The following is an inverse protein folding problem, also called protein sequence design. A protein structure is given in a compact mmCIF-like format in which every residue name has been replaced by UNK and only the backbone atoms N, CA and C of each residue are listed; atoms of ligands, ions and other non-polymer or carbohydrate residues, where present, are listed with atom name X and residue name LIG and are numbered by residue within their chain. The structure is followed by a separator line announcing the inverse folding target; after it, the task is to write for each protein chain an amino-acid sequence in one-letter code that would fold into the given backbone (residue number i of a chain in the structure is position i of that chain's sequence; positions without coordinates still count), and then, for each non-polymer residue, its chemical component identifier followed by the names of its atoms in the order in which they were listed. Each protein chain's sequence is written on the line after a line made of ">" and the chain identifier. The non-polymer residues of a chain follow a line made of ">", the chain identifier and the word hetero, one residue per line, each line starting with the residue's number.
data_IF_003933504150
#
_entry.id   IF_003933504150
#
_cell.length_a   1.000
_cell.length_b   1.000
_cell.length_c   1.000
_cell.angle_alpha   90.00
_cell.angle_beta   90.00
_cell.angle_gamma   90.00
#
_symmetry.space_group_name_H-M   'P 1'
#
loop_
_entity.id
_entity.type
_entity.pdbx_description
1 polymer ?
#
# COMPACT_ATOMS: atom_id res chain seq x y z
N UNK A 1 17.80 -17.67 -17.36
CA UNK A 1 16.45 -16.69 -16.70
C UNK A 1 15.14 -16.71 -17.87
N UNK A 2 15.50 -18.56 -18.88
CA UNK A 2 14.34 -19.52 -19.93
C UNK A 2 13.04 -19.25 -19.11
N UNK A 3 12.44 -18.75 -18.35
CA UNK A 3 11.52 -19.01 -17.77
C UNK A 3 11.42 -20.78 -17.11
N UNK A 4 12.01 -21.57 -17.27
CA UNK A 4 12.29 -23.03 -17.16
C UNK A 4 12.17 -23.55 -15.83
N UNK A 5 11.11 -24.23 -15.19
CA UNK A 5 10.80 -24.92 -13.98
C UNK A 5 12.03 -25.44 -13.53
N UNK A 6 12.26 -25.12 -12.20
CA UNK A 6 14.00 -25.56 -11.51
C UNK A 6 13.45 -26.29 -10.04
N UNK A 7 12.61 -26.11 -9.94
CA UNK A 7 11.77 -27.30 -8.72
C UNK A 7 10.58 -27.47 -8.28
N UNK A 8 10.62 -28.27 -7.00
CA UNK A 8 9.33 -27.67 -6.14
C UNK A 8 9.59 -26.74 -5.03
N UNK A 9 8.77 -25.88 -4.60
CA UNK A 9 8.90 -25.57 -3.20
C UNK A 9 7.63 -25.85 -2.32
N UNK A 10 7.35 -26.15 -0.82
CA UNK A 10 6.40 -26.39 -0.29
C UNK A 10 5.88 -25.10 0.61
N UNK A 11 4.67 -25.22 0.12
CA UNK A 11 3.69 -23.72 0.26
C UNK A 11 3.87 -23.72 1.57
N UNK A 12 4.15 -22.15 2.46
CA UNK A 12 4.01 -22.19 3.78
C UNK A 12 2.26 -22.41 4.51
N UNK A 13 1.96 -22.38 5.45
CA UNK A 13 0.68 -22.61 5.95
C UNK A 13 -0.20 -21.43 6.16
N UNK A 14 0.67 -20.40 5.82
CA UNK A 14 -0.13 -19.26 5.34
C UNK A 14 -1.09 -18.81 4.24
N UNK A 15 -0.58 -19.83 3.12
CA UNK A 15 -1.48 -19.73 1.98
C UNK A 15 -2.68 -20.51 1.95
N UNK A 16 -2.76 -21.27 3.25
CA UNK A 16 -3.84 -22.32 3.37
C UNK A 16 -5.54 -21.24 4.17
N UNK A 17 -4.92 -20.01 4.83
CA UNK A 17 -5.93 -19.38 5.50
C UNK A 17 -7.00 -18.89 4.06
N UNK A 18 -8.46 -19.01 4.70
CA UNK A 18 -9.25 -18.63 4.42
C UNK A 18 -9.59 -17.03 3.81
N UNK A 19 -9.80 -16.75 2.64
CA UNK A 19 -9.99 -15.73 2.04
C UNK A 19 -11.04 -14.81 2.91
N UNK A 20 -11.06 -13.81 3.38
CA UNK A 20 -11.91 -12.74 4.29
C UNK A 20 -11.70 -11.57 3.82
N UNK A 21 -12.91 -11.00 2.66
CA UNK A 21 -12.75 -9.96 1.95
C UNK A 21 -13.06 -8.57 3.35
N UNK A 22 -14.13 -9.40 3.96
CA UNK A 22 -14.61 -7.79 5.21
C UNK A 22 -13.50 -7.80 6.10
N UNK A 23 -12.22 -8.41 6.18
CA UNK A 23 -11.61 -7.99 7.24
C UNK A 23 -10.53 -7.43 6.20
N UNK A 24 -10.20 -7.91 5.06
CA UNK A 24 -9.38 -7.30 4.27
C UNK A 24 -9.66 -5.42 4.04
N UNK A 25 -11.20 -5.32 3.77
CA UNK A 25 -11.75 -4.19 3.55
C UNK A 25 -11.56 -3.01 4.55
N UNK A 26 -11.77 -3.85 5.83
CA UNK A 26 -11.77 -2.94 7.06
C UNK A 26 -10.43 -2.23 6.94
N UNK A 27 -9.24 -3.42 7.07
CA UNK A 27 -7.85 -2.93 7.74
C UNK A 27 -7.55 -2.38 6.74
N UNK A 28 -8.04 -2.57 4.70
CA UNK A 28 -7.94 -1.40 3.85
C UNK A 28 -7.76 0.33 4.31
N UNK A 29 -9.00 -0.10 4.57
CA UNK A 29 -10.16 1.43 4.66
C UNK A 29 -9.03 2.38 5.52
N UNK A 30 -8.81 1.97 6.63
CA UNK A 30 -8.05 2.22 8.08
C UNK A 30 -6.78 2.03 8.03
N UNK A 31 -5.80 1.69 7.18
CA UNK A 31 -4.52 1.80 6.92
C UNK A 31 -4.48 3.22 6.30
N UNK A 32 -4.99 3.14 4.80
CA UNK A 32 -5.66 4.11 4.03
C UNK A 32 -5.59 5.45 4.58
N UNK A 33 -6.35 5.44 5.43
CA UNK A 33 -6.62 6.85 6.42
C UNK A 33 -5.26 7.52 6.90
N UNK A 34 -4.15 6.68 6.79
CA UNK A 34 -2.80 7.24 7.20
C UNK A 34 -2.02 7.92 6.38
N UNK A 35 -2.45 7.67 4.92
CA UNK A 35 -1.55 8.37 3.72
C UNK A 35 -2.68 9.75 3.45
N UNK A 36 -3.44 10.24 4.51
CA UNK A 36 -4.16 11.42 3.92
C UNK A 36 -3.55 12.41 4.39
N UNK A 37 -3.25 13.77 3.86
CA UNK A 37 -2.78 14.83 4.87
C UNK A 37 -3.97 15.51 5.61
N UNK A 38 -3.98 16.05 6.88
CA UNK A 38 -5.08 17.24 7.26
C UNK A 38 -5.14 18.17 6.63
N UNK A 39 -6.65 18.30 6.39
CA UNK A 39 -6.74 19.69 5.94
C UNK A 39 -7.49 20.77 6.66
N UNK A 40 -7.13 22.13 6.82
CA UNK A 40 -8.01 23.16 7.20
C UNK A 40 -8.05 23.88 6.92
N UNK A 41 -8.65 25.26 7.51
CA UNK A 41 -8.72 26.68 6.99
C UNK A 41 -8.50 27.32 8.47
N UNK A 42 -8.21 28.46 7.40
CA UNK A 42 -8.30 29.76 8.55
C UNK A 42 -9.48 29.92 9.68
N UNK A 43 -9.54 29.38 10.87
CA UNK A 43 -10.48 29.20 11.47
C UNK A 43 -11.89 30.23 11.70
N UNK A 44 -11.92 31.95 11.66
CA UNK A 44 -12.63 32.18 11.32
C UNK A 44 -12.56 33.04 9.70
N UNK A 45 -12.23 32.03 9.13
CA UNK A 45 -12.60 32.62 7.56
C UNK A 45 -14.45 32.48 7.96
N UNK A 46 -14.27 34.02 7.05
CA UNK A 46 -16.08 34.03 6.99
C UNK A 46 -16.61 35.25 8.34
N UNK A 47 -15.77 34.95 9.53
CA UNK A 47 -16.66 35.48 10.41
C UNK A 47 -15.88 36.68 11.20
N UNK A 48 -15.00 37.06 10.56
CA UNK A 48 -14.25 38.29 10.38
C UNK A 48 -14.54 39.12 10.19
N UNK A 49 -16.08 39.84 10.14
CA UNK A 49 -16.91 40.81 9.64
C UNK A 49 -17.84 41.38 11.13
N UNK A 50 -17.89 42.82 11.03
CA UNK A 50 -18.20 43.75 11.59
C UNK A 50 -19.94 43.66 11.08
N UNK A 51 -20.60 42.50 11.92
CA UNK A 51 -21.94 42.59 11.35
C UNK A 51 -22.53 42.21 12.65
N UNK A 52 -23.49 42.97 12.83
CA UNK A 52 -24.89 42.48 13.55
C UNK A 52 -26.47 42.22 13.63
N UNK A 53 -27.27 41.70 14.26
CA UNK A 53 -28.36 41.27 13.85
C UNK A 53 -29.15 42.55 14.80
N UNK A 54 -30.08 43.10 13.64
CA UNK A 54 -31.30 44.01 13.81
C UNK A 54 -32.10 43.11 14.72
N UNK A 55 -32.67 44.27 15.56
CA UNK A 55 -33.76 43.70 16.85
C UNK A 55 -35.09 43.41 15.71
N UNK A 56 -35.51 43.29 16.46
CA UNK A 56 -37.48 42.77 16.37
C UNK A 56 -38.13 44.01 15.82
N UNK A 57 -39.54 44.07 15.03
CA UNK A 57 -40.17 45.06 14.84
C UNK A 57 -39.47 45.82 13.63
N UNK A 58 -39.10 45.66 12.82
CA UNK A 58 -38.41 46.02 11.40
C UNK A 58 -38.37 45.11 10.21
N UNK A 59 -39.71 44.19 10.42
CA UNK A 59 -40.02 43.53 9.62
C UNK A 59 -39.09 42.58 8.98
N UNK A 60 -37.80 42.82 8.77
CA UNK A 60 -36.61 42.11 8.52
C UNK A 60 -35.94 40.61 9.67
N UNK A 61 -35.33 39.61 8.31
CA UNK A 61 -35.11 38.70 8.83
C UNK A 61 -33.85 38.88 10.36
N UNK A 62 -33.51 38.45 11.43
CA UNK A 62 -32.96 38.35 12.34
C UNK A 62 -31.77 38.16 11.89
N UNK A 63 -30.90 38.05 10.70
CA UNK A 63 -29.70 37.87 10.86
C UNK A 63 -28.54 39.14 10.58
N UNK A 64 -27.46 38.60 11.39
CA UNK A 64 -25.99 39.57 11.30
C UNK A 64 -26.08 39.90 9.93
N UNK A 65 -26.64 41.21 10.04
CA UNK A 65 -25.54 42.33 8.96
C UNK A 65 -24.75 42.94 8.81
N UNK A 66 -24.42 43.20 7.39
CA UNK A 66 -22.53 44.07 7.51
C UNK A 66 -22.74 45.47 8.15
N UNK A 67 -22.47 46.02 8.91
CA UNK A 67 -22.38 47.44 9.36
C UNK A 67 -21.51 48.36 8.42
N UNK A 68 -21.78 50.02 8.52
CA UNK A 68 -21.73 50.93 7.63
C UNK A 68 -22.09 51.29 6.29
N UNK A 69 -22.01 52.41 5.50
CA UNK A 69 -22.29 52.53 4.78
C UNK A 69 -21.77 53.09 3.72
N UNK A 70 -22.29 53.28 2.77
CA UNK A 70 -20.99 53.97 1.35
C UNK A 70 -20.29 52.45 0.52
N UNK A 71 -20.92 50.99 0.81
CA UNK A 71 -20.13 50.00 0.36
C UNK A 71 -21.56 48.96 -0.33
N UNK A 72 -20.74 48.31 -1.28
CA UNK A 72 -21.57 47.85 -2.22
C UNK A 72 -22.55 46.20 -0.92
N UNK A 73 -21.96 46.15 0.07
CA UNK A 73 -22.27 44.80 0.90
C UNK A 73 -22.93 45.51 2.38
N UNK A 74 -23.36 46.87 2.54
CA UNK A 74 -23.60 47.71 3.59
C UNK A 74 -25.37 46.68 4.02
N UNK A 75 -25.51 46.57 4.76
CA UNK A 75 -26.79 46.18 5.40
C UNK A 75 -27.21 44.74 4.53
N UNK A 76 -26.66 43.70 3.70
CA UNK A 76 -26.01 42.31 3.53
C UNK A 76 -26.12 41.33 4.79
N UNK A 77 -26.87 40.05 4.56
CA UNK A 77 -25.95 39.15 5.81
C UNK A 77 -24.86 38.90 5.41
N UNK A 78 -24.00 38.97 6.54
CA UNK A 78 -22.94 38.98 6.55
C UNK A 78 -22.15 37.71 8.22
N UNK A 79 -21.32 36.97 8.25
CA UNK A 79 -20.78 36.39 9.42
C UNK A 79 -21.38 35.01 9.86
N UNK A 80 -22.62 34.59 8.55
CA UNK A 80 -23.46 33.71 9.01
C UNK A 80 -23.43 32.57 8.15
N UNK A 81 -23.74 31.44 8.52
CA UNK A 81 -23.60 29.82 7.40
C UNK A 81 -24.37 30.45 6.24
N UNK A 82 -24.63 29.69 5.48
CA UNK A 82 -25.50 29.76 4.16
C UNK A 82 -25.93 30.90 3.67
N UNK A 83 -24.59 31.79 3.90
CA UNK A 83 -24.98 32.97 3.26
C UNK A 83 -24.03 33.16 2.23
N UNK A 84 -23.89 34.48 0.81
CA UNK A 84 -22.61 33.98 0.10
C UNK A 84 -21.54 35.04 0.98
N UNK A 85 -20.31 34.66 0.45
CA UNK A 85 -19.11 35.14 1.27
C UNK A 85 -19.63 35.09 3.24
N UNK A 86 -20.21 33.73 3.63
CA UNK A 86 -20.15 33.47 4.78
C UNK A 86 -19.42 32.44 5.44
N UNK A 87 -19.36 32.33 6.48
CA UNK A 87 -18.59 31.39 7.02
C UNK A 87 -19.59 29.37 7.04
N UNK A 88 -18.66 28.67 7.03
CA UNK A 88 -18.95 27.62 6.18
C UNK A 88 -19.00 26.77 7.74
N UNK A 89 -20.54 26.45 8.50
CA UNK A 89 -21.09 25.74 9.13
C UNK A 89 -19.77 24.82 9.91
N UNK A 90 -19.64 23.83 8.95
CA UNK A 90 -18.79 22.64 9.91
C UNK A 90 -17.42 22.74 8.57
N UNK A 91 -16.21 23.40 9.28
CA UNK A 91 -15.60 23.49 8.39
C UNK A 91 -14.26 22.31 8.51
N UNK A 92 -13.34 22.20 7.60
CA UNK A 92 -12.36 21.41 7.66
C UNK A 92 -11.19 21.59 8.76
N UNK A 93 -10.89 21.11 9.45
CA UNK A 93 -9.70 21.46 10.59
C UNK A 93 -8.57 20.68 10.71
N UNK A 94 -8.12 21.65 10.94
CA UNK A 94 -6.39 20.71 10.64
C UNK A 94 -5.96 20.05 11.72
N UNK A 95 -6.52 20.28 13.19
CA UNK A 95 -6.54 19.74 14.38
C UNK A 95 -7.47 17.98 14.57
N UNK A 96 -8.30 18.04 13.61
CA UNK A 96 -9.05 17.21 13.65
C UNK A 96 -8.37 15.59 13.16
N UNK A 97 -8.53 14.70 14.04
CA UNK A 97 -7.97 13.46 14.03
C UNK A 97 -8.29 12.85 12.50
N UNK A 98 -7.88 12.41 11.58
CA UNK A 98 -8.27 11.60 10.48
C UNK A 98 -7.65 10.16 10.54
N UNK A 99 -7.12 9.82 11.09
CA UNK A 99 -6.25 8.28 11.31
C UNK A 99 -7.09 7.05 11.90
N UNK A 100 -7.11 6.53 11.38
CA UNK A 100 -8.54 5.29 11.91
C UNK A 100 -7.21 4.18 12.03
N UNK A 101 -7.70 3.37 13.87
CA UNK A 101 -6.86 2.71 14.03
C UNK A 101 -7.30 1.33 14.11
N UNK A 102 -6.39 0.24 13.75
CA UNK A 102 -6.84 -1.07 13.49
C UNK A 102 -6.48 -2.11 14.54
N UNK A 103 -6.68 -3.00 14.92
CA UNK A 103 -6.54 -4.01 16.03
C UNK A 103 -5.75 -4.93 14.99
N UNK A 104 -3.85 -5.37 15.84
CA UNK A 104 -3.02 -5.61 15.34
C UNK A 104 -3.49 -7.11 14.68
N UNK A 105 -4.26 -7.70 15.70
CA UNK A 105 -4.62 -9.18 14.88
C UNK A 105 -5.41 -8.90 14.37
N UNK A 106 -6.21 -8.27 13.74
CA UNK A 106 -7.31 -7.61 12.91
C UNK A 106 -5.93 -7.54 11.55
N UNK A 107 -5.47 -6.73 11.75
CA UNK A 107 -4.35 -6.16 10.49
C UNK A 107 -3.59 -7.67 10.37
N UNK A 108 -2.83 -8.27 11.00
CA UNK A 108 -1.85 -9.50 10.53
C UNK A 108 -3.09 -10.43 9.87
N UNK A 109 -4.50 -10.79 10.68
CA UNK A 109 -4.91 -11.80 9.72
C UNK A 109 -5.66 -11.44 8.49
N UNK A 110 -5.82 -10.22 8.18
CA UNK A 110 -5.98 -9.66 7.36
C UNK A 110 -5.27 -9.43 6.01
N UNK A 111 -4.03 -8.62 6.47
CA UNK A 111 -2.37 -9.49 5.81
C UNK A 111 -2.43 -11.36 5.61
N UNK A 112 -2.51 -12.06 6.18
CA UNK A 112 -2.22 -13.75 5.64
C UNK A 112 -3.51 -13.53 4.93
N UNK A 113 -4.69 -13.40 4.99
CA UNK A 113 -5.95 -13.51 4.32
C UNK A 113 -5.46 -12.90 3.12
N UNK A 114 -4.73 -11.36 2.71
CA UNK A 114 -4.57 -11.30 1.74
C UNK A 114 -3.24 -12.06 0.76
N UNK A 115 -2.23 -12.53 1.62
CA UNK A 115 -1.30 -13.19 0.75
C UNK A 115 -2.12 -14.69 0.41
N UNK A 116 -2.45 -15.59 1.74
CA UNK A 116 -3.46 -16.93 0.83
C UNK A 116 -4.08 -16.48 -0.69
N UNK A 117 -4.89 -14.97 -0.75
CA UNK A 117 -5.43 -14.41 -1.66
C UNK A 117 -4.68 -14.25 -3.52
N UNK A 118 -3.41 -14.42 -3.04
CA UNK A 118 -2.60 -14.65 -4.37
C UNK A 118 -2.15 -15.60 -5.06
N UNK A 119 -2.86 -16.74 -3.90
CA UNK A 119 -2.38 -18.03 -5.00
C UNK A 119 -3.86 -18.54 -5.42
N UNK A 120 -5.00 -17.76 -5.27
CA UNK A 120 -6.31 -18.19 -6.23
C UNK A 120 -6.34 -17.16 -7.40
N UNK A 121 -6.66 -17.80 -8.81
CA UNK A 121 -5.96 -17.45 -9.85
C UNK A 121 -7.44 -16.33 -10.36
N UNK A 122 -8.72 -17.17 -9.78
CA UNK A 122 -10.20 -16.35 -9.71
C UNK A 122 -10.25 -15.18 -9.16
N UNK A 123 -9.37 -14.75 -8.76
CA UNK A 123 -9.42 -13.60 -7.80
C UNK A 123 -8.42 -12.62 -8.54
N UNK A 124 -7.44 -12.84 -9.11
CA UNK A 124 -6.41 -12.11 -9.80
C UNK A 124 -7.36 -11.53 -11.06
N UNK A 125 -8.11 -12.73 -11.56
CA UNK A 125 -8.62 -12.63 -12.81
C UNK A 125 -9.61 -11.33 -12.69
N UNK A 126 -10.76 -11.85 -11.71
CA UNK A 126 -11.39 -10.77 -11.22
C UNK A 126 -10.96 -8.97 -10.85
N UNK A 127 -9.95 -8.92 -10.68
CA UNK A 127 -9.05 -7.58 -11.12
C UNK A 127 -8.77 -6.90 -12.38
N UNK A 128 -8.48 -7.75 -13.53
CA UNK A 128 -8.71 -7.55 -14.74
C UNK A 128 -7.05 -7.98 -14.53
N UNK A 129 -6.42 -8.59 -13.90
CA UNK A 129 -4.97 -8.57 -14.74
C UNK A 129 -5.23 -10.25 -15.69
N UNK A 130 -4.22 -9.98 -16.73
CA UNK A 130 -4.15 -10.84 -17.96
C UNK A 130 -2.88 -12.11 -17.26
N UNK A 131 -3.51 -13.02 -16.92
CA UNK A 131 -3.02 -14.41 -16.53
C UNK A 131 -2.94 -16.14 -17.22
N UNK A 132 -3.38 -15.21 -18.59
CA UNK A 132 -3.90 -16.92 -19.18
C UNK A 132 -2.86 -17.78 -19.50
N UNK A 133 -1.27 -17.12 -19.90
CA UNK A 133 -0.19 -17.78 -20.64
C UNK A 133 0.50 -18.19 -18.52
N UNK A 134 -0.03 -18.28 -17.81
CA UNK A 134 0.48 -18.46 -16.28
C UNK A 134 0.06 -19.55 -15.78
N UNK A 135 0.63 -20.96 -15.76
CA UNK A 135 0.57 -22.45 -15.34
C UNK A 135 0.03 -22.60 -13.67
N UNK A 136 1.03 -21.56 -12.81
CA UNK A 136 0.60 -22.01 -11.45
C UNK A 136 0.82 -20.76 -10.42
N UNK A 137 0.16 -20.71 -9.28
CA UNK A 137 0.24 -19.68 -8.39
C UNK A 137 0.18 -20.42 -7.26
N UNK A 138 0.75 -19.60 -5.89
CA UNK A 138 1.51 -18.21 -6.58
C UNK A 138 2.93 -18.47 -7.19
N UNK A 139 3.06 -17.49 -8.12
CA UNK A 139 4.18 -17.50 -8.65
C UNK A 139 5.35 -16.85 -7.85
N UNK A 140 6.50 -18.30 -8.00
CA UNK A 140 7.77 -18.10 -7.47
C UNK A 140 8.75 -18.06 -8.34
N UNK A 141 9.71 -17.29 -7.81
CA UNK A 141 11.09 -17.33 -8.46
C UNK A 141 12.32 -17.72 -7.62
N UNK A 142 13.42 -18.04 -8.78
CA UNK A 142 14.70 -18.16 -7.96
C UNK A 142 15.02 -16.65 -7.61
N UNK A 143 16.21 -16.91 -5.90
CA UNK A 143 16.63 -15.56 -5.65
C UNK A 143 17.26 -14.77 -6.59
N UNK A 144 17.42 -15.29 -8.31
CA UNK A 144 18.26 -14.45 -9.08
C UNK A 144 17.88 -13.05 -9.37
N UNK A 145 16.62 -13.23 -8.78
CA UNK A 145 15.88 -12.01 -9.41
C UNK A 145 16.52 -10.62 -8.47
N UNK A 146 17.12 -11.17 -7.09
CA UNK A 146 17.42 -9.82 -6.01
C UNK A 146 19.04 -9.18 -6.98
N UNK A 147 19.70 -10.23 -7.47
CA UNK A 147 20.61 -9.90 -8.36
C UNK A 147 20.87 -9.07 -9.84
N UNK A 148 19.31 -9.01 -10.19
CA UNK A 148 19.64 -8.22 -11.48
C UNK A 148 19.75 -6.34 -11.11
N UNK A 149 20.37 -6.35 -12.20
CA UNK A 149 21.14 -4.33 -12.36
C UNK A 149 20.80 -3.84 -13.00
N UNK A 150 19.94 -4.61 -14.36
CA UNK A 150 19.52 -3.83 -15.46
C UNK A 150 17.90 -4.20 -15.78
N UNK A 151 17.07 -2.62 -16.65
CA UNK A 151 15.83 -3.40 -16.54
C UNK A 151 15.29 -4.00 -17.82
N UNK A 152 15.96 -3.90 -18.34
CA UNK A 152 15.79 -5.18 -19.67
C UNK A 152 16.14 -6.55 -19.31
N UNK A 153 17.09 -6.64 -18.58
CA UNK A 153 16.96 -8.28 -17.69
C UNK A 153 15.60 -8.26 -17.04
N UNK A 154 15.23 -7.85 -15.99
CA UNK A 154 13.36 -7.48 -15.12
C UNK A 154 12.53 -7.81 -16.34
N UNK A 155 12.43 -7.32 -17.43
CA UNK A 155 11.85 -7.38 -18.33
C UNK A 155 11.67 -8.75 -19.27
N UNK A 156 12.71 -9.17 -19.45
CA UNK A 156 13.32 -10.60 -19.98
C UNK A 156 12.52 -12.09 -19.11
N UNK A 157 13.08 -11.32 -17.62
CA UNK A 157 12.39 -12.33 -17.06
C UNK A 157 10.99 -12.45 -16.84
N UNK A 158 10.16 -11.05 -16.87
CA UNK A 158 8.47 -10.75 -16.14
C UNK A 158 8.24 -11.76 -17.55
N UNK A 159 8.68 -11.31 -18.93
CA UNK A 159 8.37 -11.87 -20.07
C UNK A 159 8.33 -14.00 -20.08
N UNK A 160 9.31 -13.97 -19.71
CA UNK A 160 9.67 -15.84 -19.45
C UNK A 160 8.65 -16.21 -18.58
N UNK A 161 8.26 -15.54 -17.63
CA UNK A 161 7.20 -15.82 -16.15
C UNK A 161 5.53 -16.03 -17.23
N UNK A 162 5.45 -15.45 -18.34
CA UNK A 162 4.17 -15.52 -19.07
C UNK A 162 3.42 -13.83 -19.04
N UNK A 163 4.05 -12.92 -18.07
CA UNK A 163 3.49 -11.64 -17.94
C UNK A 163 3.40 -10.61 -19.15
N UNK A 164 3.49 -11.14 -20.32
CA UNK A 164 3.98 -10.46 -21.59
C UNK A 164 2.36 -9.21 -21.85
N UNK A 165 1.61 -10.05 -21.77
CA UNK A 165 -0.17 -9.83 -21.82
C UNK A 165 -0.03 -8.66 -20.98
N UNK A 166 0.07 -9.16 -19.56
CA UNK A 166 -0.17 -8.21 -18.42
C UNK A 166 0.64 -6.47 -18.90
N UNK A 167 1.82 -6.76 -18.96
CA UNK A 167 2.84 -5.88 -19.66
C UNK A 167 2.24 -4.83 -20.74
N UNK A 168 1.79 -5.29 -21.37
CA UNK A 168 0.87 -4.71 -22.91
C UNK A 168 -0.63 -3.66 -22.14
N UNK A 169 -1.45 -4.78 -21.21
CA UNK A 169 -2.27 -4.15 -20.62
C UNK A 169 -2.54 -2.76 -19.72
N UNK A 170 -1.19 -2.79 -19.36
CA UNK A 170 -0.68 -1.77 -18.47
C UNK A 170 0.04 -0.61 -19.69
N UNK A 171 0.73 -1.06 -20.92
CA UNK A 171 1.04 0.41 -21.59
C UNK A 171 -0.69 0.83 -22.03
N UNK A 172 -1.52 0.00 -22.29
CA UNK A 172 -3.11 0.52 -23.08
C UNK A 172 -3.54 1.16 -22.26
N UNK A 173 -3.56 1.18 -20.65
CA UNK A 173 -4.27 1.37 -19.66
C UNK A 173 -3.88 2.72 -19.11
N UNK A 174 -2.74 2.92 -19.80
CA UNK A 174 -2.48 4.76 -19.52
C UNK A 174 -3.27 5.61 -20.27
N UNK A 175 -3.75 6.57 -19.33
CA UNK A 175 -4.37 7.66 -19.55
C UNK A 175 -3.88 9.12 -18.61
N UNK A 176 -3.56 9.60 -19.74
CA UNK A 176 -2.74 11.12 -19.44
C UNK A 176 -3.92 11.83 -18.72
N UNK A 177 -3.75 12.79 -17.44
CA UNK A 177 -4.75 13.94 -17.06
C UNK A 177 -4.94 15.13 -18.46
N UNK A 178 -5.86 15.15 -18.02
CA UNK A 178 -6.55 16.53 -18.95
C UNK A 178 -6.90 17.67 -18.22
N UNK A 179 -7.04 18.62 -18.65
CA UNK A 179 -7.47 20.06 -17.90
C UNK A 179 -6.31 20.30 -16.99
N UNK A 180 -6.69 21.46 -16.03
CA UNK A 180 -5.97 22.17 -15.06
C UNK A 180 -5.07 20.61 -14.04
N UNK A 181 -5.92 19.51 -14.05
CA UNK A 181 -4.50 18.48 -13.31
C UNK A 181 -3.80 18.64 -14.35
N UNK A 182 -3.59 18.21 -15.65
CA UNK A 182 -2.75 18.29 -16.55
C UNK A 182 -1.85 19.29 -16.44
N UNK A 183 -1.82 20.81 -16.38
CA UNK A 183 -1.00 22.35 -15.95
C UNK A 183 -0.86 22.05 -14.63
N UNK A 184 -1.18 21.61 -13.67
CA UNK A 184 -0.57 21.51 -12.75
C UNK A 184 0.64 20.44 -12.27
N UNK A 185 0.83 19.98 -13.55
CA UNK A 185 1.85 18.44 -14.00
C UNK A 185 1.81 17.47 -12.84
N UNK A 186 0.81 16.83 -12.95
CA UNK A 186 0.14 15.67 -12.18
C UNK A 186 0.22 14.31 -12.69
N UNK A 187 0.77 13.21 -12.78
CA UNK A 187 1.45 12.35 -13.44
C UNK A 187 -0.39 11.75 -14.05
N UNK A 188 -0.14 11.07 -15.32
CA UNK A 188 -1.02 10.33 -15.75
C UNK A 188 -1.74 8.90 -14.80
N UNK A 189 -2.90 8.26 -14.88
CA UNK A 189 -3.29 7.18 -14.69
C UNK A 189 -2.55 5.73 -15.00
N UNK A 190 -2.22 4.88 -14.32
CA UNK A 190 -1.79 3.49 -14.69
C UNK A 190 -2.63 2.70 -13.95
N UNK A 191 -2.87 1.48 -14.40
CA UNK A 191 -3.34 -0.02 -14.07
C UNK A 191 -2.18 -0.15 -13.03
N UNK A 192 -2.47 -0.73 -11.97
CA UNK A 192 -1.76 -1.57 -11.25
C UNK A 192 -1.56 -2.79 -11.49
N UNK A 193 -0.21 -3.49 -11.64
CA UNK A 193 0.19 -4.82 -12.01
C UNK A 193 1.06 -5.08 -10.33
N UNK A 194 1.60 -6.46 -11.27
CA UNK A 194 2.53 -7.44 -10.18
C UNK A 194 3.14 -6.59 -9.02
N UNK A 195 3.31 -7.19 -8.68
CA UNK A 195 4.25 -6.66 -7.07
C UNK A 195 5.53 -8.21 -6.29
N UNK A 196 6.47 -7.62 -6.86
CA UNK A 196 7.43 -8.43 -6.50
C UNK A 196 8.05 -8.51 -4.90
N UNK A 197 8.02 -9.39 -4.29
CA UNK A 197 8.63 -9.83 -3.25
C UNK A 197 9.67 -10.25 -2.79
N UNK A 198 10.44 -9.72 -2.11
CA UNK A 198 12.17 -10.49 -1.79
C UNK A 198 12.10 -10.56 -0.61
N UNK A 199 13.34 -11.26 0.16
CA UNK A 199 13.15 -11.69 1.27
C UNK A 199 13.95 -10.18 2.06
N UNK A 200 14.09 -10.32 3.39
CA UNK A 200 14.38 -9.20 4.19
C UNK A 200 16.17 -9.77 5.55
N UNK A 201 16.10 -10.52 4.77
CA UNK A 201 17.09 -11.30 5.76
C UNK A 201 17.43 -12.92 5.25
N UNK A 202 18.82 -12.67 4.88
CA UNK A 202 19.81 -14.21 4.49
C UNK A 202 20.14 -14.42 5.95
N UNK A 203 20.00 -14.07 7.28
CA UNK A 203 21.17 -14.17 8.43
C UNK A 203 20.86 -15.27 8.46
N UNK A 204 20.06 -16.55 9.01
CA UNK A 204 19.47 -17.51 10.03
C UNK A 204 19.90 -18.86 9.54
N UNK A 205 20.55 -19.05 8.68
CA UNK A 205 20.88 -20.33 8.02
C UNK A 205 22.64 -21.12 8.68
N UNK A 206 23.16 -19.91 8.92
CA UNK A 206 24.30 -20.44 8.75
C UNK A 206 25.33 -20.21 10.18
N UNK A 207 24.30 -20.12 11.63
CA UNK A 207 24.68 -20.52 12.59
C UNK A 207 24.64 -21.44 13.83
N UNK A 208 24.08 -22.58 13.14
CA UNK A 208 23.66 -23.43 13.89
C UNK A 208 24.37 -24.94 14.06
N UNK A 209 25.35 -24.62 13.02
CA UNK A 209 26.57 -25.91 13.03
C UNK A 209 27.71 -25.17 13.70
N UNK A 210 28.34 -24.52 14.31
CA UNK A 210 29.37 -24.59 14.70
C UNK A 210 29.68 -23.97 16.05
N UNK A 211 28.76 -24.62 17.08
CA UNK A 211 29.02 -24.64 18.43
C UNK A 211 29.15 -26.28 18.91
N UNK A 212 29.84 -27.11 18.86
CA UNK A 212 30.74 -27.78 18.57
C UNK A 212 32.44 -27.34 18.79
N UNK A 213 33.10 -26.93 18.83
CA UNK A 213 34.62 -27.03 19.39
C UNK A 213 34.99 -25.40 20.13
N UNK A 214 35.22 -25.30 21.16
CA UNK A 214 35.53 -23.97 21.75
C UNK A 214 37.61 -23.61 21.74
N UNK A 215 37.35 -22.29 22.27
CA UNK A 215 38.83 -21.97 22.21
C UNK A 215 38.79 -20.63 21.43
N UNK A 216 38.64 -19.34 22.15
CA UNK A 216 39.52 -18.00 21.67
C UNK A 216 40.14 -17.73 20.35
N UNK A 217 38.64 -16.68 20.25
CA UNK A 217 39.26 -15.50 19.23
C UNK A 217 37.83 -13.82 19.65
N UNK A 218 37.91 -13.19 20.53
CA UNK A 218 37.09 -12.15 20.46
C UNK A 218 37.99 -11.16 19.93
N UNK A 219 37.45 -10.52 18.93
CA UNK A 219 37.71 -8.97 18.62
C UNK A 219 37.57 -8.75 17.02
N UNK A 220 37.07 -9.99 16.01
CA UNK A 220 37.20 -9.86 14.44
C UNK A 220 35.52 -9.84 13.68
N UNK A 221 34.85 -9.62 14.62
CA UNK A 221 33.08 -10.21 13.75
C UNK A 221 32.72 -8.83 13.64
N UNK A 222 32.52 -7.90 14.37
CA UNK A 222 32.00 -6.72 14.24
C UNK A 222 32.23 -5.59 12.54
N UNK A 223 33.18 -6.01 11.75
CA UNK A 223 33.62 -5.46 10.49
C UNK A 223 32.73 -6.76 9.62
N UNK A 224 32.93 -7.88 9.51
CA UNK A 224 31.82 -8.59 8.36
C UNK A 224 30.57 -8.34 8.00
N UNK A 225 29.77 -7.83 9.66
CA UNK A 225 28.50 -8.14 9.42
C UNK A 225 28.06 -6.44 9.50
N UNK A 226 28.95 -5.56 8.98
CA UNK A 226 28.08 -4.44 8.38
C UNK A 226 28.72 -4.18 6.91
N UNK A 227 29.01 -5.10 6.46
CA UNK A 227 29.33 -5.02 4.80
C UNK A 227 28.78 -6.18 4.25
N UNK A 228 27.80 -7.12 4.81
CA UNK A 228 27.37 -7.74 4.25
C UNK A 228 25.76 -6.74 3.98
N UNK A 229 25.48 -6.49 5.30
CA UNK A 229 23.92 -5.40 5.58
C UNK A 229 23.64 -4.24 4.26
N UNK A 230 25.11 -3.74 4.22
CA UNK A 230 25.11 -2.54 3.19
C UNK A 230 25.03 -2.97 2.02
N UNK A 231 25.72 -4.07 1.45
CA UNK A 231 25.36 -4.98 0.12
C UNK A 231 24.18 -5.39 -0.12
N UNK A 232 23.44 -5.44 0.57
CA UNK A 232 21.88 -5.85 0.88
C UNK A 232 20.87 -4.76 0.66
N UNK A 233 21.22 -3.58 1.31
CA UNK A 233 20.62 -2.59 1.30
C UNK A 233 20.90 -1.98 -0.27
N UNK A 234 21.84 -2.36 -0.65
CA UNK A 234 22.08 -1.78 -2.26
C UNK A 234 21.75 -2.44 -3.43
N UNK A 235 21.52 -4.20 -3.02
CA UNK A 235 20.48 -4.77 -3.78
C UNK A 235 19.17 -4.42 -4.11
N UNK A 236 18.43 -4.44 -3.11
CA UNK A 236 17.16 -3.75 -3.22
C UNK A 236 17.02 -2.40 -3.57
N UNK A 237 17.95 -1.30 -2.89
CA UNK A 237 17.41 -0.09 -3.77
C UNK A 237 17.85 -0.05 -5.12
N UNK A 238 18.52 -0.90 -5.80
CA UNK A 238 18.80 -1.31 -7.02
C UNK A 238 17.57 -1.52 -8.01
N UNK A 239 17.21 -2.85 -7.47
CA UNK A 239 15.82 -3.62 -7.90
C UNK A 239 14.79 -2.20 -7.49
N UNK A 240 14.28 -1.65 -6.47
CA UNK A 240 13.58 -0.90 -6.08
C UNK A 240 13.57 0.61 -7.50
N UNK A 241 14.73 0.90 -7.81
CA UNK A 241 15.26 1.84 -9.06
C UNK A 241 14.49 1.15 -10.35
N UNK A 242 14.46 0.05 -10.71
CA UNK A 242 14.59 -0.93 -11.86
C UNK A 242 12.82 -1.29 -11.96
N UNK A 243 12.32 -1.72 -11.42
CA UNK A 243 10.97 -1.40 -10.99
C UNK A 243 10.03 -0.26 -11.23
N UNK A 244 10.84 0.70 -10.35
CA UNK A 244 10.17 2.23 -10.62
C UNK A 244 10.14 2.62 -11.87
N UNK A 245 11.06 2.08 -13.15
CA UNK A 245 11.12 2.32 -14.70
C UNK A 245 9.86 1.40 -14.88
N UNK A 246 9.66 0.59 -14.83
CA UNK A 246 8.72 -0.59 -15.35
C UNK A 246 7.31 -0.43 -14.76
N UNK A 247 6.25 0.22 -15.76
CA UNK A 247 4.92 0.64 -15.11
C UNK A 247 3.99 -0.54 -14.17
N UNK A 248 3.68 0.12 -13.39
CA UNK A 248 2.97 -1.11 -11.97
C UNK A 248 3.36 -1.90 -11.66
N UNK A 249 4.62 -2.21 -11.61
CA UNK A 249 5.48 -3.25 -10.90
C UNK A 249 6.02 -2.10 -9.65
N UNK A 250 5.73 -3.20 -8.69
CA UNK A 250 6.42 -2.70 -7.48
C UNK A 250 7.17 -3.44 -6.69
N UNK A 251 8.37 -3.16 -6.09
CA UNK A 251 8.84 -4.06 -5.37
C UNK A 251 8.95 -4.11 -3.47
N UNK A 252 8.70 -5.17 -2.95
CA UNK A 252 8.71 -4.65 -0.99
C UNK A 252 9.42 -5.85 -0.97
N UNK A 253 10.05 -5.98 0.17
CA UNK A 253 10.42 -6.62 1.32
C UNK A 253 9.54 -7.15 1.98
N UNK A 254 9.78 -8.51 2.19
CA UNK A 254 8.73 -9.28 3.28
C UNK A 254 8.32 -8.53 4.66
N UNK A 255 9.19 -7.89 5.05
CA UNK A 255 8.90 -6.68 6.68
C UNK A 255 7.98 -5.77 6.00
N UNK A 256 8.04 -5.28 4.89
CA UNK A 256 7.00 -4.26 4.58
C UNK A 256 6.21 -3.99 4.11
N UNK A 257 5.76 -5.40 4.19
CA UNK A 257 4.19 -5.95 3.26
C UNK A 257 3.14 -5.58 4.33
N UNK A 258 2.58 -5.03 3.70
CA UNK A 258 0.85 -4.16 3.88
C UNK A 258 -0.27 -4.58 3.21
N UNK A 259 -1.80 -4.56 3.95
CA UNK A 259 -2.83 -4.82 3.30
C UNK A 259 -2.79 -3.83 1.94
N UNK A 260 -2.77 -3.02 2.02
CA UNK A 260 -2.11 -1.88 0.76
C UNK A 260 -1.64 -1.99 -0.17
N UNK A 261 -0.70 -3.23 -0.42
CA UNK A 261 0.20 -3.86 -1.26
C UNK A 261 -0.55 -4.65 -2.55
N UNK A 262 -1.23 -5.51 -1.33
CA UNK A 262 -1.98 -7.00 -1.98
C UNK A 262 -3.21 -6.60 -2.59
N UNK A 263 -3.94 -5.70 -1.75
CA UNK A 263 -5.56 -5.79 -2.44
C UNK A 263 -5.73 -3.70 -2.08
N UNK A 264 -4.94 -2.99 -3.41
CA UNK A 264 -4.99 -1.27 -3.78
C UNK A 264 -6.67 -1.39 -4.08
N UNK A 265 -7.17 -0.41 -3.63
CA UNK A 265 -8.37 0.12 -3.42
C UNK A 265 -9.39 -0.91 -2.85
N UNK A 266 -9.30 -1.51 -1.94
CA UNK A 266 -9.70 -2.61 -1.56
C UNK A 266 -10.94 -4.01 -2.37
N UNK A 267 -9.78 -3.78 -3.84
CA UNK A 267 -10.45 -4.98 -4.64
C UNK A 267 -9.46 -5.98 -4.52
N UNK A 268 -10.15 -7.42 -5.37
CA UNK A 268 -9.16 -8.51 -5.56
C UNK A 268 -8.52 -8.25 -5.78
N UNK A 269 -7.13 -9.70 -5.40
CA UNK A 269 -6.04 -9.58 -4.75
C UNK A 269 -5.21 -9.28 -6.14
N UNK A 270 -4.20 -8.12 -6.03
CA UNK A 270 -3.23 -7.68 -7.01
C UNK A 270 -2.02 -9.26 -6.91
N UNK A 271 -1.54 -9.23 -8.71
CA UNK A 271 -0.71 -10.69 -8.79
C UNK A 271 0.27 -10.26 -8.13
N UNK A 272 0.99 -11.14 -7.83
CA UNK A 272 2.61 -11.45 -6.61
C UNK A 272 3.45 -12.40 -7.22
N UNK A 273 4.67 -12.07 -7.31
CA UNK A 273 5.71 -12.84 -7.38
C UNK A 273 6.54 -12.67 -6.32
N UNK A 274 7.13 -13.72 -5.78
CA UNK A 274 7.97 -14.51 -4.24
C UNK A 274 9.14 -14.84 -5.00
N UNK A 275 10.10 -14.07 -4.18
CA UNK A 275 11.44 -14.94 -4.15
C UNK A 275 11.11 -16.15 -3.71
N UNK A 276 12.40 -17.24 -4.08
CA UNK A 276 12.25 -18.17 -2.97
C UNK A 276 12.32 -18.52 -1.58
N UNK A 277 13.52 -17.36 -1.06
CA UNK A 277 13.74 -17.09 0.06
C UNK A 277 12.61 -16.11 0.80
N UNK A 278 11.94 -15.45 0.36
CA UNK A 278 10.61 -14.73 0.25
C UNK A 278 9.71 -15.71 1.36
N UNK A 279 9.38 -16.28 0.07
CA UNK A 279 8.25 -17.34 0.70
C UNK A 279 8.32 -17.95 2.51
N UNK A 280 9.79 -18.50 2.16
CA UNK A 280 10.31 -19.38 3.57
C UNK A 280 10.24 -18.22 4.73
N UNK A 281 10.41 -17.04 4.22
CA UNK A 281 10.27 -15.92 5.24
C UNK A 281 8.94 -15.72 5.47
N UNK A 282 7.93 -15.60 5.13
CA UNK A 282 6.36 -15.76 5.31
C UNK A 282 5.74 -15.98 6.32
N UNK A 283 6.35 -17.32 6.85
CA UNK A 283 5.71 -17.67 8.01
C UNK A 283 6.00 -17.51 8.88
N UNK A 284 7.36 -16.41 9.39
CA UNK A 284 7.90 -15.26 10.54
C UNK A 284 6.51 -14.44 10.64
N UNK A 285 5.74 -14.16 9.79
CA UNK A 285 4.88 -12.96 9.56
C UNK A 285 3.98 -13.21 10.35
N UNK A 286 3.77 -14.67 10.98
CA UNK A 286 2.48 -14.96 11.58
C UNK A 286 2.89 -14.85 13.83
N UNK A 287 1.84 -14.21 14.03
CA UNK A 287 2.05 -14.29 15.43
C UNK A 287 1.72 -15.54 15.75
N UNK A 288 1.54 -16.19 17.28
CA UNK A 288 0.71 -17.18 17.96
C UNK A 288 -0.28 -17.61 17.89
N UNK A 289 -0.64 -15.74 18.31
CA UNK A 289 -2.22 -15.48 18.45
C UNK A 289 -3.40 -15.34 17.20
N UNK A 290 -2.54 -15.30 15.90
CA UNK A 290 -3.25 -15.23 14.76
C UNK A 290 -3.15 -16.88 14.07
N UNK A 291 -2.43 -17.57 13.92
CA UNK A 291 -2.34 -18.92 14.23
C UNK A 291 -3.37 -19.94 15.06
N UNK A 292 -3.98 -19.31 15.95
CA UNK A 292 -5.26 -20.35 16.79
C UNK A 292 -6.19 -19.92 16.32
N UNK A 293 -6.19 -18.82 16.02
CA UNK A 293 -7.72 -17.67 15.06
C UNK A 293 -7.47 -18.51 13.70
N UNK A 294 -6.37 -18.90 13.06
CA UNK A 294 -6.70 -19.56 11.86
C UNK A 294 -7.21 -20.86 11.66
N UNK A 295 -6.35 -21.63 12.75
CA UNK A 295 -6.23 -23.26 13.27
C UNK A 295 -8.03 -23.83 13.24
N UNK A 296 -9.07 -22.46 14.18
CA UNK A 296 -10.27 -22.80 14.88
C UNK A 296 -11.09 -22.27 13.15
N UNK A 297 -10.31 -21.90 12.47
CA UNK A 297 -11.36 -21.23 10.93
C UNK A 297 -11.63 -22.73 10.13
N UNK A 298 -10.33 -23.32 10.05
CA UNK A 298 -10.30 -24.33 9.18
C UNK A 298 -10.85 -25.73 9.96
N UNK A 299 -11.01 -25.84 11.06
CA UNK A 299 -11.73 -26.75 11.69
C UNK A 299 -13.11 -26.46 11.98
N UNK A 300 -13.58 -25.26 11.69
CA UNK A 300 -14.90 -24.84 11.42
C UNK A 300 -15.61 -24.82 9.75
N UNK A 301 -14.64 -25.59 8.95
CA UNK A 301 -14.81 -26.26 7.49
C UNK A 301 -15.93 -27.61 7.90
#
# INVERSE_FOLDING_TARGET
>A
MDGSESGTIDLPSIFSTPYRYDVIHKAYVNLLSHSYQRQGRYPMAGEVVSAESRNTGLGIARLARAKGEGFSRAGQAAGVAGIRQGRVAHPPESWKNIYKKVNEKEKQLALCSAIAATARKDLIERRGHRVSNISSFPIIVTDDIENISKTKDLLKLLNAVGLKDELHRLDVSRKPRSGTARRRGRRGRSAVSAIIIISSDKTTSAVQQDSANGSETTIRSSRTKTSSKKNKDNKYKNLLKLSGSIRGIDVKQVKDLSVLDFAPGSKPIRLAIFSESAVKELDSIKKPAVQRIMEMMVQSK
#
